data_IF_728926338764
#
_entry.id   IF_728926338764
#
_cell.length_a   1.000
_cell.length_b   1.000
_cell.length_c   1.000
_cell.angle_alpha   90.00
_cell.angle_beta   90.00
_cell.angle_gamma   90.00
#
_symmetry.space_group_name_H-M   'P 1'
#
loop_
_entity.id
_entity.type
_entity.pdbx_description
1 polymer ?
#
# COMPACT_ATOMS: atom_id res chain seq x y z
N UNK A 1 -12.46 -2.56 -21.68
CA UNK A 1 -12.90 -2.78 -20.14
C UNK A 1 -12.71 -1.40 -19.07
N UNK A 2 -13.48 -1.65 -17.89
CA UNK A 2 -13.49 -0.65 -16.24
C UNK A 2 -12.40 -1.38 -15.86
N UNK A 3 -11.51 -0.08 -15.15
CA UNK A 3 -10.50 -0.59 -13.88
C UNK A 3 -10.57 -0.62 -13.13
N UNK A 4 -10.05 -1.44 -12.20
CA UNK A 4 -10.51 -1.86 -11.00
C UNK A 4 -9.69 -1.73 -9.95
N UNK A 5 -10.10 -0.82 -8.65
CA UNK A 5 -8.97 -0.63 -7.52
C UNK A 5 -9.75 -1.37 -6.46
N UNK A 6 -8.42 -1.94 -5.87
CA UNK A 6 -8.38 -2.54 -4.21
C UNK A 6 -8.30 -1.91 -3.14
N UNK A 7 -9.34 -1.39 -2.28
CA UNK A 7 -8.36 -0.46 -1.14
C UNK A 7 -8.34 -2.11 -0.29
N UNK A 8 -7.33 -1.88 -0.50
CA UNK A 8 -6.50 -3.31 0.67
C UNK A 8 -6.14 -2.85 2.03
N UNK A 9 -6.58 -1.57 2.59
CA UNK A 9 -6.30 -1.53 3.78
C UNK A 9 -6.55 -2.27 4.87
N UNK A 10 -6.51 -3.29 5.15
CA UNK A 10 -6.66 -4.24 5.96
C UNK A 10 -5.97 -5.86 4.96
N UNK A 11 -5.38 -5.52 3.77
CA UNK A 11 -5.35 -7.22 2.90
C UNK A 11 -3.97 -8.01 3.67
N UNK A 12 -3.21 -7.62 4.77
CA UNK A 12 -2.68 -8.84 5.26
C UNK A 12 -3.41 -9.44 6.51
N UNK A 13 -4.24 -9.01 6.89
CA UNK A 13 -5.26 -9.75 8.10
C UNK A 13 -5.71 -10.42 7.10
N UNK A 14 -6.82 -9.76 5.69
CA UNK A 14 -7.24 -11.13 4.67
C UNK A 14 -6.22 -11.86 4.65
N UNK A 15 -4.92 -11.83 3.86
CA UNK A 15 -3.76 -12.94 3.78
C UNK A 15 -3.66 -14.05 4.69
N UNK A 16 -3.59 -13.34 6.17
CA UNK A 16 -4.00 -14.28 6.99
C UNK A 16 -4.97 -15.27 7.67
N UNK A 17 -6.27 -14.59 7.35
CA UNK A 17 -7.19 -15.40 7.11
C UNK A 17 -7.60 -16.50 6.54
N UNK A 18 -7.46 -16.10 5.22
CA UNK A 18 -7.25 -16.87 4.17
C UNK A 18 -6.24 -18.18 4.03
N UNK A 19 -4.97 -17.80 4.84
CA UNK A 19 -3.83 -18.58 4.56
C UNK A 19 -3.47 -18.44 3.05
N UNK A 20 -2.86 -17.53 2.47
CA UNK A 20 -2.74 -17.18 1.29
C UNK A 20 -1.75 -16.13 1.26
N UNK A 21 -0.77 -15.45 -0.27
CA UNK A 21 -0.33 -14.54 0.14
C UNK A 21 -1.14 -13.38 -0.52
N UNK A 22 -0.65 -11.98 0.38
CA UNK A 22 -1.39 -10.70 -0.16
C UNK A 22 -1.22 -10.65 -1.74
N UNK A 23 0.12 -11.28 -2.38
CA UNK A 23 -0.45 -10.71 -3.83
C UNK A 23 -1.05 -11.75 -4.34
N UNK A 24 -1.65 -13.06 -3.98
CA UNK A 24 -2.84 -13.67 -4.58
C UNK A 24 -4.05 -13.19 -4.40
N UNK A 25 -4.28 -12.14 -3.31
CA UNK A 25 -5.28 -11.61 -3.09
C UNK A 25 -5.83 -10.04 -4.19
N UNK A 26 -4.24 -9.58 -4.07
CA UNK A 26 -3.93 -8.39 -5.21
C UNK A 26 -4.35 -8.96 -6.49
N UNK A 27 -4.51 -10.18 -6.98
CA UNK A 27 -4.21 -10.33 -8.37
C UNK A 27 -5.84 -10.12 -8.70
N UNK A 28 -5.24 -9.54 -10.72
CA UNK A 28 -6.76 -9.19 -11.04
C UNK A 28 -7.46 -7.53 -10.82
N UNK A 29 -6.21 -6.91 -10.16
CA UNK A 29 -6.87 -6.09 -9.80
C UNK A 29 -5.72 -4.33 -10.19
N UNK A 30 -5.84 -3.54 -11.15
CA UNK A 30 -4.87 -2.49 -12.00
C UNK A 30 -4.48 -1.75 -10.85
N UNK A 31 -4.92 -1.15 -9.82
CA UNK A 31 -3.99 -0.93 -8.37
C UNK A 31 -4.54 -1.11 -7.07
N UNK A 32 -3.82 -1.40 -6.16
CA UNK A 32 -4.32 -1.43 -4.82
C UNK A 32 -3.35 -0.42 -3.87
N UNK A 33 -4.55 0.05 -2.71
CA UNK A 33 -3.74 0.79 -1.67
C UNK A 33 -3.39 -0.33 -0.90
N UNK A 34 -2.57 -0.33 0.39
CA UNK A 34 -2.42 -0.78 1.29
C UNK A 34 -1.82 0.23 2.94
N UNK A 35 -2.91 0.00 3.46
CA UNK A 35 -2.49 0.82 4.95
C UNK A 35 -1.20 -0.01 5.60
N UNK A 36 -0.43 0.72 5.99
CA UNK A 36 0.79 0.75 6.81
C UNK A 36 0.40 0.79 8.76
N UNK A 37 -0.17 1.30 8.73
CA UNK A 37 -0.63 2.23 9.95
C UNK A 37 -1.97 1.80 10.66
N UNK A 38 -2.19 0.82 10.48
CA UNK A 38 -3.79 -0.38 10.98
C UNK A 38 -2.82 -1.23 11.56
N UNK A 39 -3.37 -2.51 11.19
CA UNK A 39 -3.26 -3.76 11.97
C UNK A 39 -1.56 -4.36 11.31
N UNK A 40 -1.02 -3.57 10.97
CA UNK A 40 1.04 -3.95 10.71
C UNK A 40 1.50 -2.75 11.38
N UNK A 41 1.01 -2.12 12.46
CA UNK A 41 1.65 -1.17 13.69
C UNK A 41 2.72 0.06 13.53
N UNK A 42 2.67 -0.04 11.64
CA UNK A 42 3.54 1.51 11.41
C UNK A 42 2.90 3.08 12.15
N UNK A 43 3.50 3.90 12.63
CA UNK A 43 3.09 5.43 12.76
C UNK A 43 2.16 5.90 11.93
N UNK A 44 2.75 5.75 10.74
CA UNK A 44 1.84 6.72 9.60
C UNK A 44 1.93 5.72 8.13
N UNK A 45 0.99 5.90 6.90
CA UNK A 45 1.91 5.06 5.96
C UNK A 45 0.87 4.73 5.05
N UNK A 46 1.13 4.97 4.07
CA UNK A 46 0.46 3.40 2.85
C UNK A 46 1.02 3.41 1.87
N UNK A 47 1.28 2.65 1.00
CA UNK A 47 1.72 2.26 -0.02
C UNK A 47 0.77 2.05 -1.70
N UNK A 48 0.49 2.70 -2.46
CA UNK A 48 0.09 2.52 -3.64
C UNK A 48 0.41 1.77 -4.96
N UNK A 49 0.10 0.59 -5.24
CA UNK A 49 0.68 -0.37 -6.23
C UNK A 49 0.05 0.29 -7.21
N UNK A 50 0.53 -0.43 -8.76
CA UNK A 50 -0.20 -0.64 -10.20
C UNK A 50 0.94 -0.62 -10.73
N UNK A 51 0.08 -0.12 -12.03
CA UNK A 51 1.27 0.03 -13.23
C UNK A 51 2.21 1.20 -12.91
N UNK A 52 3.11 1.41 -13.78
CA UNK A 52 3.90 2.43 -13.78
C UNK A 52 3.70 3.73 -14.44
N UNK A 53 2.73 3.31 -15.23
CA UNK A 53 2.28 4.40 -15.94
C UNK A 53 1.00 5.55 -14.99
N UNK A 54 0.47 4.31 -14.05
CA UNK A 54 -0.56 4.52 -13.19
C UNK A 54 0.23 5.46 -12.22
N UNK A 55 1.51 4.56 -11.18
CA UNK A 55 2.04 5.77 -10.56
C UNK A 55 3.19 6.67 -10.98
N UNK A 56 3.48 6.97 -12.11
CA UNK A 56 3.94 8.37 -12.43
C UNK A 56 2.98 9.54 -12.38
N UNK A 57 1.43 8.81 -12.64
CA UNK A 57 0.51 10.10 -12.63
C UNK A 57 0.08 10.08 -11.20
N UNK A 58 0.39 9.26 -10.34
CA UNK A 58 -0.38 8.87 -9.17
C UNK A 58 0.74 10.11 -8.43
N UNK A 59 2.28 10.26 -8.76
CA UNK A 59 3.18 10.77 -8.13
C UNK A 59 2.87 12.50 -8.63
N UNK A 60 2.33 12.95 -9.58
CA UNK A 60 2.43 13.90 -10.15
C UNK A 60 0.88 14.48 -8.87
N UNK A 61 0.02 13.72 -9.20
CA UNK A 61 -1.43 13.97 -7.73
C UNK A 61 -1.15 14.15 -6.29
N UNK A 62 0.11 13.14 -6.33
CA UNK A 62 0.50 13.55 -4.79
C UNK A 62 1.32 14.67 -4.72
N UNK A 63 1.83 15.36 -5.48
CA UNK A 63 2.90 16.51 -4.96
C UNK A 63 1.65 17.60 -5.09
N UNK A 64 0.65 17.79 -5.93
CA UNK A 64 -0.75 18.72 -6.32
C UNK A 64 -1.38 18.70 -4.79
N UNK A 65 -1.33 17.09 -4.23
CA UNK A 65 -2.11 17.12 -3.16
C UNK A 65 -1.35 17.65 -1.84
N UNK A 66 -0.11 17.61 -1.94
CA UNK A 66 0.27 18.10 -0.52
C UNK A 66 1.71 16.81 -0.09
N UNK A 67 1.02 15.18 -0.27
CA UNK A 67 1.57 14.46 0.34
C UNK A 67 3.15 13.98 0.15
N UNK A 68 4.04 15.20 -0.59
CA UNK A 68 5.29 14.74 -1.51
C UNK A 68 6.16 15.19 -0.12
N UNK A 69 5.93 14.50 0.69
CA UNK A 69 7.21 15.00 1.91
C UNK A 69 8.56 14.72 1.87
N UNK A 70 9.16 15.28 2.56
CA UNK A 70 11.01 15.30 2.62
C UNK A 70 11.57 14.01 3.03
N UNK A 71 11.95 14.27 4.76
CA UNK A 71 12.55 13.17 5.11
C UNK A 71 11.59 11.88 5.63
N UNK A 72 10.59 11.75 4.89
CA UNK A 72 9.44 10.27 4.82
C UNK A 72 10.29 9.16 5.34
N UNK A 73 11.61 8.92 5.32
CA UNK A 73 12.04 8.07 5.29
C UNK A 73 12.60 7.26 7.07
N UNK A 74 12.09 7.76 7.44
CA UNK A 74 12.07 7.56 8.93
C UNK A 74 10.10 6.86 9.37
N UNK A 75 9.46 7.29 8.47
CA UNK A 75 8.19 6.65 8.58
C UNK A 75 8.23 5.25 7.61
N UNK A 76 8.96 4.95 6.23
CA UNK A 76 8.91 4.40 5.54
C UNK A 76 9.54 2.85 5.85
N UNK A 77 10.53 3.36 7.14
CA UNK A 77 11.42 2.36 7.64
C UNK A 77 10.14 1.87 8.66
N UNK A 78 9.80 2.26 9.50
CA UNK A 78 9.38 1.38 10.54
C UNK A 78 7.73 0.91 9.45
N UNK A 79 7.14 1.46 8.35
CA UNK A 79 6.66 0.35 7.50
C UNK A 79 7.10 -0.74 6.75
N UNK A 80 8.47 -0.50 6.30
CA UNK A 80 9.48 -1.64 6.36
C UNK A 80 9.70 -2.59 7.33
N UNK A 81 9.83 -2.65 8.43
CA UNK A 81 9.55 -3.15 9.30
C UNK A 81 8.97 -4.28 10.30
N UNK A 82 7.41 -2.98 10.06
CA UNK A 82 6.42 -3.61 10.49
C UNK A 82 5.83 -4.23 9.05
N UNK A 83 6.21 -4.48 7.72
CA UNK A 83 6.09 -5.86 6.83
C UNK A 83 7.21 -6.72 6.58
N UNK A 84 7.83 -7.11 7.82
CA UNK A 84 8.91 -8.08 7.43
C UNK A 84 8.56 -8.97 8.95
N UNK A 85 8.03 -8.10 9.95
CA UNK A 85 7.44 -8.94 11.19
C UNK A 85 6.03 -8.75 11.97
N UNK A 86 5.37 -8.41 11.45
CA UNK A 86 4.01 -7.83 11.53
C UNK A 86 3.19 -8.56 11.15
N UNK A 87 2.07 -9.40 11.53
CA UNK A 87 0.94 -9.94 10.35
C UNK A 87 1.51 -10.96 9.51
#
# INVERSE_FOLDING_TARGET
GLATHLDGARVFNAAVHFNTSAKALCAGFDSVSSCLSKGLGAPAGTVLLGSREFIARARRARKILGGAMRQAGVLAAAGLYALEHNV
#
